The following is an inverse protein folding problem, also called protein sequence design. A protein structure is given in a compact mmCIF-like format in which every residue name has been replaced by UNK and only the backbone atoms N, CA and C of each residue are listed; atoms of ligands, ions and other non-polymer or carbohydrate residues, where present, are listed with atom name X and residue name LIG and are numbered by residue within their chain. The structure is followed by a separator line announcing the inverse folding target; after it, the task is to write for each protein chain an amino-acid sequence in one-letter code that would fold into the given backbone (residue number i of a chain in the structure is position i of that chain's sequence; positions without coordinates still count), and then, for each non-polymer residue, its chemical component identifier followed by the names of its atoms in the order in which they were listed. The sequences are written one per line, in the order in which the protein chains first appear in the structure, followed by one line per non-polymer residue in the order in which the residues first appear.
data_IF_452949317992
#
_entry.id   IF_452949317992
#
_cell.length_a   1.000
_cell.length_b   1.000
_cell.length_c   1.000
_cell.angle_alpha   90.00
_cell.angle_beta   90.00
_cell.angle_gamma   90.00
#
_symmetry.space_group_name_H-M   'P 1'
#
loop_
_entity.id
_entity.type
_entity.pdbx_description
1 polymer ?
#
# COMPACT_ATOMS: atom_id res chain seq x y z
N UNK A 1 8.07 -9.22 4.57
CA UNK A 1 8.42 -7.24 4.64
C UNK A 1 7.54 -6.77 4.29
N UNK A 2 6.32 -6.28 5.20
CA UNK A 2 4.80 -5.21 4.31
C UNK A 2 4.86 -3.87 4.01
N UNK A 3 5.38 -3.47 3.22
CA UNK A 3 5.66 -1.87 2.89
C UNK A 3 4.28 -1.71 2.68
N UNK A 4 3.68 -0.47 2.92
CA UNK A 4 3.29 0.63 2.59
C UNK A 4 4.00 1.39 1.84
N UNK A 5 3.38 2.12 0.77
CA UNK A 5 3.67 3.45 0.02
C UNK A 5 2.98 4.91 0.17
N UNK A 6 3.34 5.41 1.47
CA UNK A 6 2.55 6.89 1.35
C UNK A 6 3.22 7.71 0.31
N UNK A 7 3.04 7.87 -0.79
CA UNK A 7 2.82 8.58 -1.74
C UNK A 7 2.74 10.29 -1.43
N UNK A 8 3.83 10.89 -0.41
CA UNK A 8 3.10 12.47 -0.01
C UNK A 8 4.41 13.02 -1.47
N UNK A 9 3.43 13.07 -2.02
CA UNK A 9 4.11 13.96 -2.97
C UNK A 9 3.73 15.88 -2.90
N UNK A 10 4.74 16.20 -2.55
CA UNK A 10 4.87 17.52 -1.65
C UNK A 10 5.09 18.47 -2.52
N UNK A 11 3.71 19.20 -2.89
CA UNK A 11 4.04 20.48 -4.46
C UNK A 11 4.27 21.70 -3.69
N UNK A 12 5.03 22.13 -2.61
CA UNK A 12 4.41 23.33 -2.18
C UNK A 12 4.35 24.93 -3.54
N UNK A 13 3.06 24.56 -3.71
CA UNK A 13 2.45 25.84 -3.68
C UNK A 13 1.88 26.36 -2.58
N UNK A 14 2.54 27.58 -2.24
CA UNK A 14 1.43 29.08 -1.14
C UNK A 14 0.00 28.64 -1.75
N UNK A 15 -0.40 27.87 -1.31
CA UNK A 15 -2.19 28.12 -1.04
C UNK A 15 -2.68 28.90 0.89
N UNK A 16 -3.33 29.58 0.55
CA UNK A 16 -3.67 30.15 1.60
C UNK A 16 -4.32 29.46 2.35
N UNK A 17 -3.79 28.40 3.78
CA UNK A 17 -4.50 27.81 4.62
C UNK A 17 -6.15 27.95 5.13
N UNK A 18 -7.01 27.78 4.36
CA UNK A 18 -8.10 27.35 4.99
C UNK A 18 -8.27 26.25 5.41
N UNK A 19 -8.62 26.17 6.70
CA UNK A 19 -8.94 25.17 7.39
C UNK A 19 -10.09 24.07 6.73
N UNK A 20 -9.66 23.21 6.12
CA UNK A 20 -10.61 22.15 5.81
C UNK A 20 -10.70 21.35 7.15
N UNK A 21 -11.75 21.62 7.46
CA UNK A 21 -12.47 21.04 8.93
C UNK A 21 -12.58 19.53 8.18
N UNK A 22 -11.65 18.51 7.98
CA UNK A 22 -12.12 17.53 7.18
C UNK A 22 -10.53 16.64 7.23
N UNK A 23 -10.00 16.38 8.23
CA UNK A 23 -8.74 15.54 8.58
C UNK A 23 -9.24 14.18 8.18
N UNK A 24 -8.54 13.90 7.38
CA UNK A 24 -8.66 12.57 6.53
C UNK A 24 -7.82 11.96 7.32
N UNK A 25 -8.46 11.40 8.81
CA UNK A 25 -7.64 10.64 10.23
C UNK A 25 -7.25 9.15 9.44
N UNK A 26 -5.98 9.01 8.53
CA UNK A 26 -5.03 7.98 8.65
C UNK A 26 -5.42 7.52 9.81
N UNK A 27 -5.81 5.83 9.47
CA UNK A 27 -5.87 4.77 10.43
C UNK A 27 -4.26 4.21 10.24
N UNK A 28 -3.87 3.27 11.48
CA UNK A 28 -2.87 2.94 11.99
C UNK A 28 -2.83 1.29 11.05
N UNK A 29 -2.39 0.97 9.96
CA UNK A 29 -2.61 -0.32 8.97
C UNK A 29 -2.53 -1.48 9.97
N UNK A 30 -2.22 -1.40 11.06
CA UNK A 30 -1.85 -2.65 12.02
C UNK A 30 -2.13 -2.42 13.62
N UNK A 31 -2.41 -3.97 13.87
CA UNK A 31 -2.80 -3.83 15.35
C UNK A 31 -1.40 -4.24 16.61
N UNK A 32 -0.43 -4.39 16.06
CA UNK A 32 0.84 -4.18 16.46
C UNK A 32 1.78 -3.43 16.57
N UNK A 33 2.57 -3.24 17.59
CA UNK A 33 3.95 -1.81 17.59
C UNK A 33 4.05 -2.10 16.44
N UNK A 34 4.36 -0.31 15.97
CA UNK A 34 5.31 -0.19 14.63
C UNK A 34 6.76 0.22 14.56
N UNK A 35 6.87 -0.58 14.38
CA UNK A 35 8.85 -0.75 14.19
C UNK A 35 9.02 -0.54 12.41
N UNK A 36 10.06 0.63 12.40
CA UNK A 36 10.41 0.37 10.67
C UNK A 36 11.35 -0.38 10.51
N UNK A 37 11.40 -0.93 9.45
CA UNK A 37 12.91 -1.90 8.91
C UNK A 37 13.01 -0.79 7.50
N UNK A 38 12.59 -0.10 6.83
CA UNK A 38 12.95 0.54 5.71
C UNK A 38 12.19 1.95 5.89
N UNK A 39 13.22 2.79 5.28
CA UNK A 39 13.10 4.62 5.06
C UNK A 39 12.08 4.70 4.01
N UNK A 40 11.45 5.78 3.37
CA UNK A 40 11.36 6.46 2.20
C UNK A 40 12.70 6.83 1.96
N UNK A 41 12.81 6.90 0.70
CA UNK A 41 14.43 7.30 -0.02
C UNK A 41 14.76 6.59 0.54
N UNK A 42 15.22 5.46 1.37
CA UNK A 42 16.21 5.05 1.27
C UNK A 42 17.45 4.38 0.03
N UNK A 43 18.58 4.11 0.02
CA UNK A 43 18.97 3.94 -0.93
C UNK A 43 19.17 1.93 -1.00
N UNK A 44 18.63 1.41 -2.29
CA UNK A 44 18.32 0.10 -3.01
C UNK A 44 19.92 -0.23 -3.64
N UNK A 45 19.85 -1.43 -4.25
CA UNK A 45 21.20 -1.83 -4.72
C UNK A 45 20.62 -1.18 -6.06
N UNK A 46 19.45 -0.81 -7.03
CA UNK A 46 19.51 -0.15 -7.78
C UNK A 46 18.18 1.22 -8.01
N UNK A 47 17.61 1.50 -7.10
CA UNK A 47 16.43 2.58 -6.76
C UNK A 47 16.30 2.84 -5.11
N UNK A 48 15.67 4.23 -5.10
CA UNK A 48 15.27 4.49 -3.88
C UNK A 48 14.27 3.84 -3.63
N UNK A 49 14.09 3.34 -1.92
CA UNK A 49 12.89 2.94 -1.92
C UNK A 49 11.82 3.46 -1.49
N UNK A 50 10.59 3.61 -2.06
CA UNK A 50 9.23 4.34 -2.63
C UNK A 50 8.48 4.07 -1.40
N UNK A 51 9.03 3.58 -0.50
CA UNK A 51 7.83 3.23 0.66
C UNK A 51 8.67 3.40 2.21
N UNK A 52 7.66 2.99 3.01
CA UNK A 52 8.29 2.57 4.37
C UNK A 52 8.06 1.41 4.58
N UNK A 53 8.86 0.12 5.33
CA UNK A 53 8.54 -1.02 5.26
C UNK A 53 8.47 -0.80 6.76
N UNK A 54 8.24 -1.85 7.16
CA UNK A 54 6.97 -2.06 8.86
C UNK A 54 7.67 -3.51 9.08
N UNK A 55 8.25 -3.52 10.20
CA UNK A 55 8.37 -5.18 10.64
C UNK A 55 7.45 -5.93 11.78
N UNK A 56 7.22 -6.95 10.85
CA UNK A 56 5.60 -7.84 11.36
C UNK A 56 6.17 -8.71 12.33
N UNK A 57 6.95 -8.60 13.49
CA UNK A 57 7.57 -9.28 14.11
C UNK A 57 8.33 -10.84 14.10
N UNK A 58 8.69 -10.67 13.14
CA UNK A 58 9.24 -11.45 11.98
C UNK A 58 8.11 -13.21 11.61
N UNK A 59 6.99 -12.84 11.79
CA UNK A 59 5.40 -13.52 11.41
C UNK A 59 5.00 -13.02 10.11
N UNK A 60 4.38 -14.01 9.30
CA UNK A 60 4.03 -13.64 8.51
C UNK A 60 2.67 -13.88 8.51
N UNK A 61 1.49 -13.62 8.06
CA UNK A 61 0.06 -13.68 7.85
C UNK A 61 -0.59 -12.62 8.88
N UNK A 62 0.22 -11.82 9.09
CA UNK A 62 -0.26 -10.61 10.09
C UNK A 62 -1.35 -9.36 8.65
N UNK A 63 -2.38 -9.39 10.05
CA UNK A 63 -3.79 -8.70 9.28
C UNK A 63 -2.98 -7.21 9.11
N UNK A 64 -3.45 -6.66 7.58
CA UNK A 64 -3.15 -5.10 7.67
C UNK A 64 -4.79 -4.71 7.10
N UNK A 65 -4.81 -3.44 7.43
CA UNK A 65 -5.90 -3.00 7.38
C UNK A 65 -5.67 -1.36 6.48
N UNK A 66 -6.64 -1.24 5.53
CA UNK A 66 -6.41 -0.21 4.80
C UNK A 66 -6.36 1.26 5.82
N UNK A 67 -5.58 2.09 5.46
CA UNK A 67 -5.57 3.40 6.50
C UNK A 67 -6.53 4.01 6.10
N UNK A 68 -7.94 4.22 5.41
CA UNK A 68 -8.63 5.01 5.64
C UNK A 68 -9.90 4.21 4.24
N UNK A 69 -10.97 5.05 4.48
CA UNK A 69 -11.91 4.83 3.56
C UNK A 69 -11.74 4.61 1.99
N UNK A 70 -12.21 4.22 0.82
CA UNK A 70 -11.81 4.02 -0.45
C UNK A 70 -12.20 2.71 -0.99
N UNK A 71 -11.53 2.66 -2.20
CA UNK A 71 -12.03 1.29 -2.78
C UNK A 71 -10.68 0.44 -3.44
N UNK A 72 -10.72 0.01 -3.54
CA UNK A 72 -9.32 -1.26 -4.28
C UNK A 72 -9.27 -1.05 -5.90
N UNK A 73 -8.22 -0.36 -6.48
CA UNK A 73 -8.51 0.06 -8.34
C UNK A 73 -7.68 -1.12 -8.78
N UNK A 74 -6.97 -1.61 -8.01
CA UNK A 74 -5.73 -2.93 -8.99
C UNK A 74 -5.69 -3.29 -7.44
N UNK A 75 -5.13 -4.92 -8.23
CA UNK A 75 -4.49 -5.42 -7.46
C UNK A 75 -3.47 -6.66 -8.51
N UNK A 76 -2.19 -6.91 -8.12
CA UNK A 76 -1.23 -7.22 -8.80
C UNK A 76 -0.21 -8.57 -8.25
N UNK A 77 0.13 -9.08 -9.06
CA UNK A 77 0.96 -9.98 -8.78
C UNK A 77 2.28 -9.79 -9.75
N UNK A 78 3.09 -9.48 -9.02
CA UNK A 78 4.81 -8.78 -9.44
C UNK A 78 5.77 -9.49 -8.65
N UNK A 79 6.19 -10.96 -9.38
CA UNK A 79 7.28 -11.58 -8.94
C UNK A 79 8.65 -10.17 -9.48
N UNK A 80 9.41 -10.44 -8.38
CA UNK A 80 10.29 -9.42 -8.38
C UNK A 80 10.61 -7.58 -8.15
N UNK A 81 8.93 -7.53 -7.60
CA UNK A 81 8.90 -5.89 -7.71
C UNK A 81 7.89 -6.22 -6.13
N UNK A 82 6.53 -5.60 -6.34
CA UNK A 82 6.08 -5.62 -5.07
C UNK A 82 4.91 -6.71 -4.54
N UNK A 83 5.44 -7.94 -5.54
CA UNK A 83 4.78 -9.35 -4.89
C UNK A 83 3.29 -8.96 -5.41
N UNK A 84 2.57 -9.90 -4.30
CA UNK A 84 1.07 -9.43 -3.87
C UNK A 84 1.20 -8.03 -3.76
N UNK A 85 0.39 -7.06 -4.08
CA UNK A 85 0.33 -5.63 -3.81
C UNK A 85 -1.56 -5.11 -4.56
N UNK A 86 -1.85 -4.28 -3.69
CA UNK A 86 -3.35 -3.88 -3.84
C UNK A 86 -2.97 -2.80 -3.74
N UNK A 87 -3.69 -1.52 -4.31
CA UNK A 87 -4.08 -0.24 -4.41
C UNK A 87 -5.29 0.21 -4.31
N UNK A 88 -5.42 0.98 -3.37
CA UNK A 88 -6.50 1.61 -3.37
C UNK A 88 -6.42 2.89 -3.62
N UNK A 89 -7.55 3.17 -3.76
CA UNK A 89 -8.04 4.87 -4.23
C UNK A 89 -9.09 5.64 -3.20
N UNK A 90 -8.83 6.32 -2.16
CA UNK A 90 -9.52 7.56 -1.16
C UNK A 90 -9.89 8.17 -1.81
N UNK A 91 -10.99 8.85 -0.83
CA UNK A 91 -11.98 9.68 -1.56
C UNK A 91 -11.58 10.78 -1.44
N UNK A 92 -10.42 11.17 -0.83
CA UNK A 92 -9.66 12.61 -1.42
C UNK A 92 -8.70 12.58 -2.12
N UNK A 93 -8.68 11.30 -3.35
CA UNK A 93 -7.90 11.45 -4.18
C UNK A 93 -6.52 10.81 -4.14
N UNK A 94 -6.03 10.72 -2.83
CA UNK A 94 -5.18 9.76 -2.55
C UNK A 94 -5.02 8.18 -2.59
N UNK A 95 -3.78 7.67 -3.56
CA UNK A 95 -3.87 6.00 -3.37
C UNK A 95 -2.98 5.85 -2.70
N UNK A 96 -3.01 4.46 -1.98
CA UNK A 96 -2.12 3.97 -0.99
C UNK A 96 -1.96 2.12 -1.42
N UNK A 97 -0.60 2.21 -1.40
CA UNK A 97 0.05 0.83 -1.80
C UNK A 97 0.32 0.06 -1.03
N UNK A 98 -0.08 -1.35 -0.66
CA UNK A 98 0.11 -2.08 -0.08
C UNK A 98 1.02 -3.43 -0.41
N UNK A 99 1.86 -3.60 -0.77
CA UNK A 99 2.86 -4.55 -0.72
C UNK A 99 3.45 -5.48 -0.33
N UNK A 100 4.42 -6.56 -0.94
CA UNK A 100 4.47 -8.32 -0.28
C UNK A 100 3.55 -8.69 0.55
N UNK A 101 1.78 -8.62 0.35
CA UNK A 101 0.70 -9.29 0.66
C UNK A 101 1.42 -11.06 0.79
N UNK A 102 1.34 -11.52 1.60
CA UNK A 102 1.15 -13.14 1.68
C UNK A 102 -0.01 -13.63 0.98
N UNK A 103 -1.23 -13.05 1.06
CA UNK A 103 -2.55 -13.56 0.40
C UNK A 103 -3.73 -12.09 -0.01
N UNK A 104 -4.01 -12.26 -0.87
CA UNK A 104 -5.18 -11.07 -0.82
C UNK A 104 -6.35 -11.64 -0.03
N UNK A 105 -7.35 -10.81 0.17
CA UNK A 105 -8.85 -11.11 0.75
C UNK A 105 -9.39 -11.98 -0.38
N UNK A 106 -10.28 -13.18 0.02
CA UNK A 106 -10.79 -14.21 -1.14
C UNK A 106 -11.39 -13.72 -1.71
N UNK A 107 -12.72 -12.31 -1.63
CA UNK A 107 -13.26 -11.70 -2.96
C UNK A 107 -11.98 -11.49 -4.04
N UNK A 108 -11.09 -10.93 -3.79
CA UNK A 108 -10.03 -10.09 -4.50
C UNK A 108 -9.04 -11.25 -4.89
N UNK A 109 -8.72 -11.98 -4.44
CA UNK A 109 -7.96 -13.28 -4.40
C UNK A 109 -8.87 -14.23 -5.51
N UNK A 110 -9.89 -14.28 -5.64
CA UNK A 110 -10.49 -15.18 -6.76
C UNK A 110 -10.42 -14.36 -8.26
N UNK A 111 -11.29 -13.07 -8.09
CA UNK A 111 -10.41 -11.73 -9.54
C UNK A 111 -9.93 -12.17 -9.74
N UNK A 112 -8.45 -12.09 -9.15
CA UNK A 112 -7.08 -12.04 -9.63
C UNK A 112 -7.10 -13.74 -10.37
N UNK A 113 -7.46 -14.36 -9.67
CA UNK A 113 -7.66 -15.81 -10.73
C UNK A 113 -7.85 -15.78 -11.77
N UNK A 114 -9.39 -15.55 -11.29
CA UNK A 114 -10.59 -15.10 -13.03
C UNK A 114 -9.87 -14.32 -13.86
N UNK A 115 -8.83 -13.43 -13.78
CA UNK A 115 -8.47 -11.93 -14.59
C UNK A 115 -7.16 -12.86 -15.71
N UNK A 116 -6.52 -13.99 -14.38
CA UNK A 116 -5.27 -14.31 -14.91
C UNK A 116 -5.95 -15.45 -16.17
N UNK A 117 -6.70 -16.61 -15.66
CA UNK A 117 -7.48 -17.39 -16.50
C UNK A 117 -7.71 -16.86 -18.04
N UNK A 118 -8.14 -16.00 -17.57
CA UNK A 118 -8.98 -14.95 -18.71
C UNK A 118 -7.86 -14.39 -19.93
N UNK A 119 -6.99 -13.96 -19.10
CA UNK A 119 -5.99 -13.06 -19.99
C UNK A 119 -4.76 -13.75 -20.35
N UNK A 120 -4.79 -14.88 -19.79
CA UNK A 120 -3.17 -15.04 -19.67
C UNK A 120 -1.72 -14.42 -18.69
N UNK A 121 -2.50 -13.69 -18.07
CA UNK A 121 -1.31 -12.85 -17.52
C UNK A 121 -1.85 -12.39 -16.50
N UNK A 122 -0.64 -12.11 -15.30
CA UNK A 122 -0.20 -11.80 -14.00
C UNK A 122 -0.50 -10.43 -13.52
N UNK A 123 -1.08 -9.92 -14.44
CA UNK A 123 -1.34 -8.24 -13.48
C UNK A 123 -2.96 -8.12 -13.75
#
# INVERSE_FOLDING_TARGET
MKRILLLLSFFALAVPLRSQTGEAMLSVPFDFGLLLSGNFGELRSNHFHSGVDFKTQGVVGKPIKCVADGYISRATVQPGGYGQAIYVIHDNGYMTVYGHLERFPEAVGQRVREAQYENESFS
#
